data_IF_444877855372
#
_entry.id   IF_444877855372
#
_cell.length_a   1.000
_cell.length_b   1.000
_cell.length_c   1.000
_cell.angle_alpha   90.00
_cell.angle_beta   90.00
_cell.angle_gamma   90.00
#
_symmetry.space_group_name_H-M   'P 1'
#
loop_
_entity.id
_entity.type
_entity.pdbx_description
1 polymer ?
#
# COMPACT_ATOMS: atom_id res chain seq x y z
N UNK A 1 -17.11 -6.34 4.27
CA UNK A 1 -17.63 -7.19 3.41
C UNK A 1 -18.41 -6.59 1.69
N UNK A 2 -17.25 -5.70 1.28
CA UNK A 2 -17.66 -5.06 0.31
C UNK A 2 -16.41 -4.34 -0.95
N UNK A 3 -15.80 -4.38 -0.54
CA UNK A 3 -14.18 -4.13 -0.87
C UNK A 3 -14.31 -4.41 -2.30
N UNK A 4 -14.62 -5.66 -2.91
CA UNK A 4 -13.53 -6.13 -4.05
C UNK A 4 -14.80 -5.66 -5.34
N UNK A 5 -15.87 -5.15 -5.09
CA UNK A 5 -16.92 -5.45 -6.11
C UNK A 5 -17.02 -3.93 -7.06
N UNK A 6 -15.62 -3.04 -6.62
CA UNK A 6 -16.22 -1.64 -7.14
C UNK A 6 -15.07 -1.30 -8.36
N UNK A 7 -13.63 -2.37 -8.30
CA UNK A 7 -13.16 -2.43 -9.49
C UNK A 7 -12.83 -2.81 -10.56
N UNK A 8 -14.32 -3.36 -11.26
CA UNK A 8 -14.46 -3.63 -12.57
C UNK A 8 -15.64 -3.05 -13.12
N UNK A 9 -15.07 -1.91 -13.84
CA UNK A 9 -16.68 -0.91 -14.14
C UNK A 9 -15.65 0.31 -15.41
N UNK A 10 -15.12 -0.18 -16.45
CA UNK A 10 -14.74 0.51 -17.59
C UNK A 10 -15.89 1.43 -17.81
N UNK A 11 -15.53 2.50 -18.05
CA UNK A 11 -16.32 3.44 -19.17
C UNK A 11 -15.16 4.64 -19.84
N UNK A 12 -14.88 4.29 -21.06
CA UNK A 12 -14.70 5.96 -21.43
C UNK A 12 -15.62 6.59 -21.85
N UNK A 13 -14.83 7.74 -20.98
CA UNK A 13 -14.96 9.20 -21.78
C UNK A 13 -14.08 11.18 -21.06
N UNK A 14 -13.77 11.56 -22.11
CA UNK A 14 -12.92 12.77 -21.71
C UNK A 14 -13.21 13.51 -20.46
N UNK A 15 -11.83 14.53 -19.99
CA UNK A 15 -12.37 15.38 -19.07
C UNK A 15 -12.38 15.59 -17.80
N UNK A 16 -11.09 16.51 -17.53
CA UNK A 16 -10.06 17.37 -16.27
C UNK A 16 -9.60 15.70 -15.73
N UNK A 17 -8.37 15.85 -15.31
CA UNK A 17 -7.43 15.17 -14.62
C UNK A 17 -8.34 15.49 -13.09
N UNK A 18 -8.27 14.93 -12.46
CA UNK A 18 -8.59 14.25 -11.20
C UNK A 18 -8.45 13.20 -10.20
N UNK A 19 -7.20 13.70 -9.68
CA UNK A 19 -6.17 12.14 -8.83
C UNK A 19 -7.19 11.27 -8.62
N UNK A 20 -7.00 10.02 -8.11
CA UNK A 20 -7.90 9.37 -7.28
C UNK A 20 -7.94 9.39 -6.30
N UNK A 21 -8.03 10.36 -5.66
CA UNK A 21 -8.43 10.14 -4.27
C UNK A 21 -9.58 9.31 -3.48
N UNK A 22 -9.84 8.70 -2.62
CA UNK A 22 -10.49 7.84 -2.23
C UNK A 22 -11.81 8.34 -1.90
N UNK A 23 -12.85 8.41 -3.05
CA UNK A 23 -13.82 9.23 -2.31
C UNK A 23 -14.91 7.86 -1.51
N UNK A 24 -14.96 8.57 -0.49
CA UNK A 24 -16.03 7.98 0.93
C UNK A 24 -17.20 7.96 -0.26
N UNK A 25 -18.23 6.33 0.01
CA UNK A 25 -19.32 6.75 -0.43
C UNK A 25 -20.51 6.94 0.72
N UNK A 26 -20.62 8.16 0.88
CA UNK A 26 -21.44 8.53 1.81
C UNK A 26 -23.18 8.07 1.09
N UNK A 27 -23.58 7.26 2.25
CA UNK A 27 -24.96 6.73 1.58
C UNK A 27 -26.36 7.74 2.52
N UNK A 28 -26.52 8.65 1.59
CA UNK A 28 -28.47 9.25 1.59
C UNK A 28 -28.66 9.78 2.73
N UNK A 29 -28.62 10.44 3.24
CA UNK A 29 -29.79 11.67 3.71
C UNK A 29 -30.16 12.80 2.99
N UNK A 30 -31.52 12.66 2.53
CA UNK A 30 -32.10 13.87 2.11
C UNK A 30 -32.15 14.76 3.10
N UNK A 31 -32.41 16.15 2.76
CA UNK A 31 -33.55 17.23 2.35
C UNK A 31 -32.65 18.53 2.52
N UNK A 32 -33.60 19.33 1.20
CA UNK A 32 -33.34 20.61 1.41
C UNK A 32 -32.19 21.23 0.87
N UNK A 33 -32.16 21.71 -0.42
CA UNK A 33 -32.08 23.07 -1.25
C UNK A 33 -32.42 23.94 -0.11
N UNK A 34 -31.98 25.11 0.21
CA UNK A 34 -32.05 26.43 0.55
C UNK A 34 -31.04 27.69 0.89
N UNK A 35 -30.73 28.84 -0.27
CA UNK A 35 -30.18 29.64 -0.79
C UNK A 35 -29.56 30.24 -0.45
N UNK A 36 -28.10 30.69 -0.97
CA UNK A 36 -27.84 32.09 -0.92
C UNK A 36 -27.02 32.82 0.14
N UNK A 37 -25.21 33.49 -0.47
CA UNK A 37 -24.82 34.37 -0.19
C UNK A 37 -23.66 34.36 0.75
N UNK A 38 -22.73 34.24 0.98
CA UNK A 38 -22.11 34.99 1.25
C UNK A 38 -20.17 34.70 0.89
N UNK A 39 -19.58 36.08 0.29
CA UNK A 39 -18.09 36.35 -0.25
C UNK A 39 -17.06 35.73 0.77
N UNK A 40 -15.98 34.87 0.78
CA UNK A 40 -14.82 35.14 1.26
C UNK A 40 -13.58 34.01 0.87
N UNK A 41 -13.06 34.75 0.36
CA UNK A 41 -11.51 34.38 -0.39
C UNK A 41 -10.40 34.03 0.55
N UNK A 42 -9.94 32.84 0.71
CA UNK A 42 -8.47 32.64 1.52
C UNK A 42 -7.99 31.24 1.63
N UNK A 43 -7.24 30.29 0.65
CA UNK A 43 -6.85 29.68 0.06
C UNK A 43 -5.97 28.85 1.82
N UNK A 44 -6.10 28.34 2.18
CA UNK A 44 -5.26 27.53 3.49
C UNK A 44 -5.77 26.01 3.37
N UNK A 45 -5.09 25.26 2.62
CA UNK A 45 -5.81 24.24 2.48
C UNK A 45 -4.70 23.26 3.24
N UNK A 46 -5.00 23.04 4.73
CA UNK A 46 -4.84 23.06 6.09
C UNK A 46 -4.88 21.66 5.76
N UNK A 47 -3.80 20.52 5.54
CA UNK A 47 -4.16 19.00 6.27
C UNK A 47 -3.86 18.57 7.17
N UNK A 48 -4.69 19.15 7.71
CA UNK A 48 -5.68 18.95 9.27
C UNK A 48 -6.17 17.36 8.92
N UNK A 49 -5.69 16.43 8.76
CA UNK A 49 -6.15 14.87 8.80
C UNK A 49 -6.31 14.93 10.19
N UNK A 50 -7.70 14.90 10.98
CA UNK A 50 -7.97 15.22 11.76
C UNK A 50 -9.45 14.44 12.03
N UNK A 51 -8.87 12.96 11.54
CA UNK A 51 -10.05 12.06 11.64
C UNK A 51 -10.06 11.34 12.42
N UNK A 52 -10.45 11.60 13.52
CA UNK A 52 -10.81 11.12 14.82
C UNK A 52 -11.88 10.27 14.88
N UNK A 53 -11.57 8.83 14.60
CA UNK A 53 -12.33 7.64 14.33
C UNK A 53 -11.98 6.69 13.77
N UNK A 54 -11.77 5.52 14.98
CA UNK A 54 -10.85 4.58 14.78
C UNK A 54 -9.41 4.52 14.78
N UNK A 55 -8.85 4.76 16.15
CA UNK A 55 -7.36 4.85 16.13
C UNK A 55 -6.21 3.79 15.72
N UNK A 56 -6.99 2.65 14.78
CA UNK A 56 -5.83 1.28 14.36
C UNK A 56 -6.52 1.32 12.64
N UNK A 57 -7.20 2.51 12.33
CA UNK A 57 -6.56 2.62 10.89
C UNK A 57 -5.01 3.13 10.64
N UNK A 58 -4.68 2.51 9.26
CA UNK A 58 -3.57 2.99 9.01
C UNK A 58 -3.64 3.47 7.36
N UNK A 59 -3.39 4.85 6.93
CA UNK A 59 -3.07 5.10 5.44
C UNK A 59 -1.65 5.22 5.36
N UNK A 60 -1.10 4.97 4.02
CA UNK A 60 0.02 4.83 3.60
C UNK A 60 -0.37 5.11 1.75
N UNK A 61 1.02 6.06 1.62
CA UNK A 61 1.24 5.99 0.17
C UNK A 61 1.80 5.14 -0.66
N UNK A 62 1.52 4.76 -1.86
CA UNK A 62 2.00 3.62 -2.40
C UNK A 62 3.27 4.24 -3.45
N UNK A 63 3.94 4.18 -2.55
CA UNK A 63 5.45 4.26 -3.01
C UNK A 63 6.12 2.91 -3.00
N UNK A 64 7.55 3.26 -4.02
CA UNK A 64 8.67 2.08 -4.01
C UNK A 64 9.24 1.90 -2.97
N UNK A 65 9.40 2.82 -2.41
CA UNK A 65 10.22 2.19 -1.40
C UNK A 65 10.07 1.08 0.08
N UNK A 66 8.50 1.16 0.23
CA UNK A 66 7.75 0.31 0.83
C UNK A 66 8.27 -1.20 0.45
N UNK A 67 8.56 -1.60 -0.38
CA UNK A 67 9.16 -2.88 -0.91
C UNK A 67 7.76 -3.92 -0.83
N UNK A 68 6.67 -3.86 -1.23
CA UNK A 68 5.87 -4.68 -1.50
C UNK A 68 6.09 -5.85 -2.30
N UNK A 69 5.35 -7.06 -1.19
CA UNK A 69 5.69 -8.29 -1.79
C UNK A 69 4.55 -9.46 -0.70
N UNK A 70 3.85 -9.92 -1.89
CA UNK A 70 3.27 -11.55 -1.61
C UNK A 70 3.83 -12.21 -1.37
N UNK A 71 3.40 -13.30 -0.52
CA UNK A 71 3.74 -14.30 -0.67
C UNK A 71 2.94 -15.65 0.37
N UNK A 72 3.21 -16.88 0.00
CA UNK A 72 2.06 -17.97 0.76
C UNK A 72 3.06 -18.40 2.14
N UNK A 73 2.72 -18.25 3.14
CA UNK A 73 3.79 -18.66 4.51
C UNK A 73 3.32 -20.05 4.20
N UNK A 74 4.06 -21.07 5.25
CA UNK A 74 4.06 -22.36 5.56
C UNK A 74 2.60 -23.23 5.84
N UNK A 75 2.01 -22.46 6.25
CA UNK A 75 -0.01 -22.85 6.22
C UNK A 75 -0.64 -22.72 5.30
N UNK A 76 -0.04 -22.52 4.30
CA UNK A 76 -0.63 -21.68 2.72
C UNK A 76 -1.35 -20.52 3.44
N UNK A 77 -1.55 -20.01 4.19
CA UNK A 77 -2.31 -18.91 4.05
C UNK A 77 -1.35 -17.87 3.05
N UNK A 78 -2.03 -16.68 2.55
CA UNK A 78 -1.45 -15.93 1.54
C UNK A 78 -1.45 -14.56 2.70
N UNK A 79 -0.25 -13.54 2.48
CA UNK A 79 -0.01 -12.60 3.09
C UNK A 79 0.67 -11.44 2.09
N UNK A 80 0.40 -9.89 2.41
CA UNK A 80 1.13 -9.37 1.28
C UNK A 80 2.29 -8.38 2.62
N UNK A 81 3.10 -8.51 2.32
CA UNK A 81 4.40 -7.52 3.69
C UNK A 81 4.56 -6.32 2.60
N UNK A 82 4.68 -5.00 3.27
CA UNK A 82 5.76 -3.83 3.10
C UNK A 82 6.68 -3.19 4.52
N UNK A 83 7.83 -2.69 3.71
CA UNK A 83 8.48 -1.89 4.87
C UNK A 83 7.95 -0.53 5.78
N UNK A 84 7.84 -0.55 7.33
CA UNK A 84 7.88 0.29 8.19
C UNK A 84 8.47 1.59 7.71
N UNK A 85 8.34 2.89 6.80
CA UNK A 85 9.03 3.68 7.10
C UNK A 85 9.35 4.37 8.18
N UNK A 86 8.38 4.51 9.50
CA UNK A 86 8.55 5.28 10.67
C UNK A 86 8.76 4.26 11.71
N UNK A 87 9.01 3.01 11.52
CA UNK A 87 9.36 2.03 12.50
C UNK A 87 10.61 1.82 12.45
N UNK A 88 11.29 0.60 13.45
CA UNK A 88 12.99 0.55 13.46
C UNK A 88 13.35 -0.23 11.99
N UNK A 89 14.57 -0.26 12.36
CA UNK A 89 15.20 -1.38 11.32
C UNK A 89 14.60 -2.81 11.04
N UNK A 90 14.40 -2.84 9.92
CA UNK A 90 13.64 -3.86 9.33
C UNK A 90 12.33 -4.02 9.30
N UNK A 91 11.48 -3.23 10.10
CA UNK A 91 10.61 -3.72 10.86
C UNK A 91 9.32 -3.68 9.62
N UNK A 92 8.10 -4.54 9.82
CA UNK A 92 7.29 -4.31 8.52
C UNK A 92 6.06 -4.71 9.19
N UNK A 93 4.88 -4.17 8.13
CA UNK A 93 3.64 -4.37 7.89
C UNK A 93 3.51 -5.98 7.72
N UNK A 94 2.18 -6.87 8.07
CA UNK A 94 2.12 -8.17 7.47
C UNK A 94 0.18 -7.92 7.33
N UNK A 95 -0.50 -7.61 6.01
CA UNK A 95 -1.57 -8.20 5.84
C UNK A 95 -1.56 -9.86 5.60
N UNK A 96 -2.40 -10.35 6.51
CA UNK A 96 -2.83 -11.99 6.39
C UNK A 96 -3.91 -11.60 5.66
N UNK A 97 -4.09 -12.09 4.30
CA UNK A 97 -5.24 -13.03 3.50
C UNK A 97 -6.05 -13.84 4.12
N UNK A 98 -7.62 -13.44 4.00
CA UNK A 98 -8.29 -14.21 4.92
C UNK A 98 -8.63 -15.51 4.23
N UNK A 99 -9.18 -17.23 4.56
CA UNK A 99 -8.47 -18.25 3.52
C UNK A 99 -9.55 -18.32 2.76
N UNK A 100 -10.88 -17.17 2.77
CA UNK A 100 -11.80 -17.70 1.91
C UNK A 100 -11.81 -16.59 0.41
N UNK A 101 -10.82 -15.72 0.73
CA UNK A 101 -10.19 -15.32 -0.36
C UNK A 101 -9.05 -16.05 -1.37
N UNK A 102 -9.63 -15.45 -2.68
CA UNK A 102 -8.83 -16.57 -4.17
C UNK A 102 -7.59 -16.24 -4.25
N UNK A 103 -6.45 -17.32 -4.65
CA UNK A 103 -5.19 -16.62 -5.10
C UNK A 103 -5.46 -15.64 -6.25
N UNK A 104 -5.99 -15.69 -6.95
CA UNK A 104 -6.28 -15.12 -8.06
C UNK A 104 -6.65 -13.55 -8.06
N UNK A 105 -7.58 -13.33 -6.63
CA UNK A 105 -7.27 -11.87 -6.05
C UNK A 105 -6.58 -11.34 -5.49
N UNK A 106 -5.60 -12.09 -4.52
CA UNK A 106 -4.80 -11.39 -4.62
C UNK A 106 -2.94 -10.92 -5.29
N UNK A 107 -3.50 -12.35 -6.24
CA UNK A 107 -2.62 -12.02 -8.12
C UNK A 107 -2.89 -10.75 -8.41
N UNK A 108 -4.38 -10.59 -8.88
CA UNK A 108 -5.14 -9.18 -9.14
C UNK A 108 -4.49 -8.30 -8.72
N UNK A 109 -4.88 -7.88 -6.82
CA UNK A 109 -4.29 -6.98 -6.05
C UNK A 109 -2.75 -6.70 -6.67
N UNK A 110 -2.09 -7.53 -6.25
CA UNK A 110 -0.23 -7.47 -6.29
C UNK A 110 -0.37 -6.62 -7.71
N UNK A 111 -1.26 -6.87 -8.86
CA UNK A 111 -1.04 -6.76 -10.28
C UNK A 111 -1.08 -5.32 -10.18
N UNK A 112 -2.34 -5.10 -9.75
CA UNK A 112 -2.80 -3.82 -9.34
C UNK A 112 -2.17 -2.74 -9.34
N UNK A 113 -1.58 -3.08 -7.73
CA UNK A 113 -0.29 -2.27 -7.01
C UNK A 113 1.12 -1.79 -7.95
N UNK A 114 1.54 -2.45 -8.08
CA UNK A 114 2.79 -2.76 -9.07
C UNK A 114 2.39 -1.78 -10.28
N UNK A 115 1.01 -2.01 -10.70
CA UNK A 115 0.54 -0.65 -11.92
C UNK A 115 0.55 0.54 -11.09
N UNK A 116 -0.14 0.74 -9.88
CA UNK A 116 0.22 1.94 -9.36
C UNK A 116 1.68 2.25 -9.08
N UNK A 117 2.68 1.71 -8.68
CA UNK A 117 4.02 1.98 -8.66
C UNK A 117 4.44 2.37 -9.88
N UNK A 118 4.25 1.77 -11.04
CA UNK A 118 4.64 2.05 -11.93
C UNK A 118 4.45 3.65 -12.76
N UNK A 119 3.33 4.05 -12.47
CA UNK A 119 2.57 5.48 -12.85
C UNK A 119 2.93 6.41 -11.92
N UNK A 120 3.53 6.11 -10.64
CA UNK A 120 3.89 6.85 -9.66
C UNK A 120 5.29 6.96 -10.05
N UNK A 121 5.81 5.94 -10.41
CA UNK A 121 7.44 6.03 -10.74
C UNK A 121 8.21 7.03 -12.30
N UNK A 122 6.99 6.54 -13.07
CA UNK A 122 7.27 6.65 -14.42
C UNK A 122 6.17 7.84 -14.85
N UNK A 123 5.74 8.45 -14.41
CA UNK A 123 4.17 9.46 -14.71
C UNK A 123 3.39 9.28 -15.86
N UNK A 124 3.60 7.73 -16.06
CA UNK A 124 2.90 7.45 -17.38
C UNK A 124 1.80 6.18 -17.12
N UNK A 125 0.87 6.46 -17.85
CA UNK A 125 -0.11 5.31 -17.78
C UNK A 125 0.01 3.71 -17.66
N UNK A 126 -0.13 2.65 -17.02
CA UNK A 126 -0.31 1.43 -16.66
C UNK A 126 -0.80 0.38 -17.56
N UNK A 127 -2.31 1.31 -18.31
CA UNK A 127 -2.83 0.62 -18.73
C UNK A 127 -2.98 -0.67 -19.92
N UNK A 128 -1.79 -0.29 -20.48
CA UNK A 128 -0.66 -1.24 -21.81
C UNK A 128 0.05 -2.57 -21.27
N UNK A 129 -0.25 -2.57 -19.51
CA UNK A 129 0.80 -3.88 -18.61
C UNK A 129 -0.10 -4.83 -18.92
N UNK A 130 -0.41 -5.47 -19.50
CA UNK A 130 -1.06 -6.76 -19.68
C UNK A 130 -0.64 -8.15 -19.07
N UNK A 131 0.89 -8.32 -18.50
CA UNK A 131 1.46 -9.03 -17.66
C UNK A 131 1.86 -8.58 -16.33
N UNK A 132 2.35 -8.79 -15.73
CA UNK A 132 2.99 -8.98 -14.23
C UNK A 132 5.06 -8.88 -14.08
N UNK A 133 5.02 -9.73 -15.34
CA UNK A 133 6.73 -10.15 -15.88
C UNK A 133 7.25 -8.40 -16.60
N UNK A 134 5.84 -7.89 -16.90
CA UNK A 134 6.61 -6.05 -17.28
C UNK A 134 6.82 -5.41 -15.79
N UNK A 135 6.41 -6.16 -15.01
CA UNK A 135 6.45 -4.75 -13.97
C UNK A 135 7.33 -5.73 -12.63
N UNK A 136 8.51 -6.62 -13.16
CA UNK A 136 9.31 -6.97 -12.00
C UNK A 136 10.54 -6.40 -11.42
N UNK A 137 10.63 -5.41 -11.75
CA UNK A 137 11.25 -4.23 -11.20
C UNK A 137 10.54 -4.02 -9.61
N UNK A 138 9.44 -3.91 -9.73
CA UNK A 138 8.93 -3.64 -8.46
C UNK A 138 8.30 -4.76 -7.69
N UNK A 139 8.91 -5.91 -8.01
CA UNK A 139 8.54 -7.16 -7.30
C UNK A 139 9.92 -7.42 -6.17
N UNK A 140 9.62 -7.10 -4.76
CA UNK A 140 10.71 -7.04 -3.98
C UNK A 140 10.84 -8.56 -3.70
N UNK A 141 12.15 -8.80 -3.79
CA UNK A 141 12.99 -9.90 -3.35
C UNK A 141 14.17 -9.88 -2.35
N UNK A 142 13.73 -10.47 -1.16
CA UNK A 142 14.24 -10.26 -0.01
C UNK A 142 16.24 -10.69 0.04
N UNK A 143 16.13 -12.43 -0.88
CA UNK A 143 17.67 -12.25 -1.12
C UNK A 143 18.10 -11.23 -1.74
N UNK A 144 17.93 -10.07 -2.79
CA UNK A 144 18.67 -9.36 -3.79
C UNK A 144 18.80 -8.04 -3.16
N UNK A 145 18.25 -7.58 -1.53
CA UNK A 145 18.54 -6.78 -1.21
C UNK A 145 19.26 -6.25 0.10
N UNK A 146 20.34 -5.26 -0.69
CA UNK A 146 21.53 -5.09 0.33
C UNK A 146 20.80 -4.52 2.53
N UNK A 147 19.84 -4.27 2.45
CA UNK A 147 19.27 -3.71 3.73
C UNK A 147 18.89 -5.37 4.66
N UNK A 148 18.58 -6.40 3.69
CA UNK A 148 18.41 -7.72 4.22
C UNK A 148 19.82 -8.40 4.61
N UNK A 149 20.92 -8.39 3.82
CA UNK A 149 22.16 -8.54 3.85
C UNK A 149 22.66 -7.87 5.28
N UNK A 150 22.63 -7.05 5.42
CA UNK A 150 23.00 -6.18 6.10
C UNK A 150 22.83 -6.13 7.86
N UNK A 151 21.22 -6.55 7.86
CA UNK A 151 20.73 -6.82 8.94
C UNK A 151 21.19 -8.39 9.41
N UNK A 152 21.27 -9.19 8.41
CA UNK A 152 21.81 -10.62 8.95
C UNK A 152 23.60 -10.57 9.63
N UNK A 153 24.17 -9.67 8.50
CA UNK A 153 25.24 -9.37 9.47
C UNK A 153 25.45 -8.59 10.91
N UNK A 154 24.45 -7.96 11.04
CA UNK A 154 24.56 -7.12 12.35
C UNK A 154 23.74 -8.25 13.57
N UNK A 155 22.95 -8.88 13.02
CA UNK A 155 22.63 -10.22 13.97
C UNK A 155 23.68 -10.80 14.22
N UNK A 156 24.27 -12.16 13.31
CA UNK A 156 25.99 -12.73 13.44
C UNK A 156 26.56 -11.74 14.65
N UNK A 157 26.81 -10.47 14.21
CA UNK A 157 27.70 -9.55 15.15
C UNK A 157 26.84 -10.07 16.16
N UNK A 158 25.97 -9.28 16.62
CA UNK A 158 25.47 -9.46 18.15
C UNK A 158 25.84 -11.13 18.63
N UNK A 159 25.03 -11.90 18.21
CA UNK A 159 25.22 -13.35 18.53
C UNK A 159 26.68 -13.63 18.67
N UNK A 160 27.84 -13.29 17.70
CA UNK A 160 28.86 -13.39 18.31
C UNK A 160 29.65 -12.58 19.25
N UNK A 161 29.33 -11.56 19.95
CA UNK A 161 29.65 -10.53 20.94
C UNK A 161 28.60 -11.75 22.37
N UNK A 162 27.35 -12.00 22.10
CA UNK A 162 26.70 -12.77 23.61
C UNK A 162 27.86 -14.02 23.53
N UNK A 163 27.96 -14.94 22.47
CA UNK A 163 28.63 -15.90 22.79
C UNK A 163 30.08 -15.93 23.52
N UNK A 164 31.14 -14.51 23.48
CA UNK A 164 31.85 -14.35 23.81
C UNK A 164 32.07 -13.74 25.33
N UNK A 165 30.79 -13.24 25.82
CA UNK A 165 30.88 -13.36 27.27
C UNK A 165 30.81 -14.38 27.84
N UNK A 166 30.48 -15.54 27.77
CA UNK A 166 30.60 -17.11 28.80
C UNK A 166 31.77 -17.50 28.76
N UNK A 167 32.72 -17.22 28.20
CA UNK A 167 34.23 -18.13 28.69
C UNK A 167 35.13 -17.02 29.39
N UNK A 168 34.66 -17.00 31.24
CA UNK A 168 35.29 -16.38 32.10
C UNK A 168 35.62 -17.43 33.51
#
# INVERSE_FOLDING_TARGET
MNFLKKFIGATPIDEVASIPSVIRAYQEGELNLESADDEDDGGESDDSNEDSGNNDEKVFSIDPELKFRSYTRSDGVQAISWKDLNGDLGDRFEFVVDEDIKYTEVDNFTFSLYKCLYEHRYQKSADDITDISQLSEFVYDPNTDDEAAEMDKFSRFAMSCASSQDLR
#
